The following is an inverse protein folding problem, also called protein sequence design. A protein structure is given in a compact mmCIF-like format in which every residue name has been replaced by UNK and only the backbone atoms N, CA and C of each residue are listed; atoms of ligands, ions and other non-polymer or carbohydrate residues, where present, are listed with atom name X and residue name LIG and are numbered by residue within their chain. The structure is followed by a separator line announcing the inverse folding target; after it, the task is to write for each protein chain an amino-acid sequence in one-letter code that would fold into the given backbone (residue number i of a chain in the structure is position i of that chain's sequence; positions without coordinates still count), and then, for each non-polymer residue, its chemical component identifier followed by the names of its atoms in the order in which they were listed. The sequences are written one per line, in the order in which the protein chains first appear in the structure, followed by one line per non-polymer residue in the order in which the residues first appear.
data_IF_737879697934
#
_entry.id   IF_737879697934
#
_cell.length_a   1.000
_cell.length_b   1.000
_cell.length_c   1.000
_cell.angle_alpha   90.00
_cell.angle_beta   90.00
_cell.angle_gamma   90.00
#
_symmetry.space_group_name_H-M   'P 1'
#
loop_
_entity.id
_entity.type
_entity.pdbx_description
1 polymer ?
#
# COMPACT_ATOMS: atom_id res chain seq x y z
N UNK A 1 -2.05 12.02 8.99
CA UNK A 1 -0.97 11.55 9.05
C UNK A 1 -0.52 11.14 10.96
N UNK A 2 -0.61 10.05 10.49
CA UNK A 2 0.47 9.33 11.68
C UNK A 2 1.58 9.31 11.67
N UNK A 3 2.24 9.89 12.94
CA UNK A 3 3.44 9.91 13.15
C UNK A 3 3.99 8.63 13.34
N UNK A 4 4.21 8.02 12.75
CA UNK A 4 5.13 6.39 13.07
C UNK A 4 7.17 6.54 13.30
N UNK A 5 7.15 6.82 14.16
CA UNK A 5 8.43 6.90 15.47
C UNK A 5 9.05 6.23 14.63
N UNK A 6 8.80 4.79 14.70
CA UNK A 6 9.56 3.70 14.47
C UNK A 6 8.92 2.76 13.55
N UNK A 7 9.84 1.83 12.90
CA UNK A 7 8.71 0.61 12.46
C UNK A 7 9.42 -0.72 12.43
N UNK A 8 8.48 -1.52 13.04
CA UNK A 8 9.37 -2.96 13.69
C UNK A 8 8.59 -4.03 12.49
N UNK A 9 9.31 -4.55 11.88
CA UNK A 9 9.03 -5.38 10.39
C UNK A 9 9.17 -6.91 10.93
N UNK A 10 8.07 -7.96 11.11
CA UNK A 10 8.00 -9.33 11.33
C UNK A 10 7.33 -9.76 10.17
N UNK A 11 7.04 -11.21 9.82
CA UNK A 11 6.83 -11.56 9.00
C UNK A 11 6.01 -12.94 9.91
N UNK A 12 4.32 -12.82 10.30
CA UNK A 12 4.04 -13.88 11.10
C UNK A 12 3.26 -14.74 10.53
N UNK A 13 3.05 -16.07 10.69
CA UNK A 13 2.44 -16.81 9.81
C UNK A 13 1.46 -18.08 11.08
N UNK A 14 2.08 -18.01 12.03
CA UNK A 14 1.14 -18.65 13.28
C UNK A 14 0.85 -17.35 14.35
N UNK A 15 -0.22 -17.91 15.30
CA UNK A 15 -0.96 -17.05 16.13
C UNK A 15 0.09 -16.84 17.16
N UNK A 16 1.12 -16.83 17.58
CA UNK A 16 2.47 -16.74 18.27
C UNK A 16 3.74 -15.68 17.17
N UNK A 17 4.20 -15.25 18.11
CA UNK A 17 5.20 -14.07 17.66
C UNK A 17 6.57 -15.65 16.90
N UNK A 18 6.84 -15.33 16.10
CA UNK A 18 8.18 -16.05 15.41
C UNK A 18 9.01 -14.78 15.01
N UNK A 19 9.41 -14.04 15.14
CA UNK A 19 10.28 -12.92 14.80
C UNK A 19 11.31 -12.78 13.56
N UNK A 20 10.34 -13.48 12.33
CA UNK A 20 11.43 -13.75 11.07
C UNK A 20 11.48 -12.67 10.10
N UNK A 21 13.11 -12.68 9.27
CA UNK A 21 13.36 -11.53 8.90
C UNK A 21 12.06 -11.53 7.66
N UNK A 22 11.92 -10.37 7.49
CA UNK A 22 10.50 -10.17 5.76
C UNK A 22 11.41 -10.54 4.76
N UNK A 23 10.90 -11.34 4.39
CA UNK A 23 11.04 -12.02 3.09
C UNK A 23 9.49 -11.81 2.21
N UNK A 24 8.59 -11.43 2.43
CA UNK A 24 7.36 -11.15 1.91
C UNK A 24 7.80 -9.73 0.96
N UNK A 25 7.62 -9.84 -0.19
CA UNK A 25 7.77 -9.00 -1.15
C UNK A 25 6.34 -7.90 -1.19
N UNK A 26 5.44 -8.51 -1.29
CA UNK A 26 4.08 -7.52 -1.19
C UNK A 26 3.85 -6.99 0.36
N UNK A 27 4.23 -7.82 1.45
CA UNK A 27 4.35 -6.93 2.61
C UNK A 27 5.58 -5.79 2.78
N UNK A 28 6.13 -6.38 1.88
CA UNK A 28 7.21 -5.13 2.10
C UNK A 28 7.14 -3.91 0.88
N UNK A 29 6.50 -4.62 -0.11
CA UNK A 29 5.89 -2.97 -0.79
C UNK A 29 4.51 -2.60 -0.15
N UNK A 30 3.33 -2.93 0.92
CA UNK A 30 2.84 -2.44 1.21
C UNK A 30 3.16 -1.24 2.70
N UNK A 31 4.39 -1.73 3.01
CA UNK A 31 5.07 -1.25 4.39
C UNK A 31 5.64 -0.19 3.63
N UNK A 32 6.63 -0.08 2.70
CA UNK A 32 7.15 0.61 1.91
C UNK A 32 6.29 1.78 1.63
N UNK A 33 5.07 1.76 0.89
CA UNK A 33 3.90 2.83 0.56
C UNK A 33 3.58 3.75 1.40
N UNK A 34 3.28 3.25 2.56
CA UNK A 34 3.22 4.21 4.10
C UNK A 34 4.20 5.08 4.04
N UNK A 35 5.22 4.76 4.14
CA UNK A 35 6.41 5.02 4.93
C UNK A 35 6.92 6.35 4.03
N UNK A 36 6.51 6.08 2.61
CA UNK A 36 6.87 7.37 1.14
C UNK A 36 5.55 8.09 1.35
N UNK A 37 4.67 7.40 1.53
CA UNK A 37 3.34 8.62 1.43
C UNK A 37 3.17 9.64 2.91
N UNK A 38 4.12 9.39 4.40
CA UNK A 38 4.05 10.04 5.27
C UNK A 38 5.12 10.88 4.70
N UNK A 39 6.38 10.26 4.10
CA UNK A 39 7.21 11.04 3.29
C UNK A 39 8.69 11.13 4.29
N UNK A 40 8.74 10.21 5.71
CA UNK A 40 9.69 9.62 6.14
C UNK A 40 9.62 9.00 7.62
N UNK A 41 10.71 7.95 7.68
CA UNK A 41 10.32 7.53 8.76
C UNK A 41 10.70 8.27 10.06
N UNK A 42 9.77 9.06 10.27
CA UNK A 42 10.20 10.29 11.43
C UNK A 42 11.79 11.14 11.07
N UNK A 43 11.63 11.93 11.97
CA UNK A 43 12.98 12.46 11.58
C UNK A 43 14.26 11.84 12.46
N UNK A 44 13.71 10.84 13.24
CA UNK A 44 14.87 10.17 13.40
C UNK A 44 14.50 8.38 13.68
N UNK A 45 13.61 8.28 13.09
CA UNK A 45 13.32 6.57 13.06
C UNK A 45 13.73 5.83 11.89
N UNK A 46 13.76 4.56 12.39
CA UNK A 46 14.86 3.65 11.00
C UNK A 46 13.82 2.33 11.15
N UNK A 47 14.33 1.55 9.98
CA UNK A 47 13.80 -0.16 10.18
C UNK A 47 14.88 -0.90 10.41
N UNK A 48 14.06 -1.05 11.77
CA UNK A 48 14.70 -1.33 12.76
C UNK A 48 14.61 -3.43 12.19
N UNK A 49 15.51 -4.17 12.69
CA UNK A 49 15.31 -5.49 12.41
C UNK A 49 15.33 -6.12 13.25
N UNK A 50 14.07 -5.80 13.96
CA UNK A 50 13.84 -7.07 15.41
C UNK A 50 13.09 -8.32 14.89
N UNK A 51 14.24 -9.21 14.33
CA UNK A 51 14.13 -10.37 13.88
C UNK A 51 15.40 -11.15 14.04
N UNK A 52 15.02 -12.87 14.06
CA UNK A 52 16.32 -13.95 14.31
C UNK A 52 16.28 -14.79 13.79
N UNK A 53 17.15 -15.38 13.27
CA UNK A 53 17.14 -16.51 12.36
C UNK A 53 16.34 -17.77 12.71
N UNK A 54 15.96 -18.68 11.67
CA UNK A 54 15.38 -19.88 12.32
C UNK A 54 15.87 -20.57 13.45
N UNK A 55 15.50 -21.60 14.14
CA UNK A 55 16.00 -22.42 14.77
C UNK A 55 16.83 -23.83 14.22
N UNK A 56 16.74 -23.73 13.14
CA UNK A 56 17.48 -24.66 12.34
C UNK A 56 18.79 -23.79 11.32
N UNK A 57 18.46 -22.47 11.26
CA UNK A 57 19.52 -22.20 11.06
C UNK A 57 20.93 -21.13 11.95
N UNK A 58 21.82 -22.04 12.75
CA UNK A 58 22.27 -21.71 13.55
C UNK A 58 23.95 -21.88 13.06
N UNK A 59 24.40 -21.60 12.10
CA UNK A 59 25.57 -21.19 11.72
C UNK A 59 25.41 -19.80 11.80
N UNK A 60 26.57 -19.21 11.79
CA UNK A 60 27.23 -18.23 12.10
C UNK A 60 27.23 -16.82 11.06
N UNK A 61 26.86 -17.71 9.92
CA UNK A 61 26.57 -17.04 8.22
C UNK A 61 25.65 -16.96 8.27
N UNK A 62 24.56 -17.36 8.84
CA UNK A 62 23.13 -17.48 8.48
C UNK A 62 22.42 -16.21 9.39
N UNK A 63 23.31 -15.49 10.06
CA UNK A 63 22.73 -14.42 10.38
C UNK A 63 22.77 -13.15 9.26
N UNK A 64 23.90 -13.22 8.30
CA UNK A 64 23.99 -12.24 7.37
C UNK A 64 23.35 -12.56 6.14
N UNK A 65 22.53 -13.74 5.98
CA UNK A 65 21.79 -14.24 5.27
C UNK A 65 20.69 -13.84 5.84
N UNK A 66 19.93 -13.75 7.25
CA UNK A 66 18.83 -13.16 7.69
C UNK A 66 18.51 -11.39 7.17
N UNK A 67 20.02 -10.99 7.63
CA UNK A 67 19.81 -9.29 7.17
C UNK A 67 19.61 -8.75 5.83
N UNK A 68 20.41 -10.00 4.72
CA UNK A 68 20.67 -9.59 3.49
C UNK A 68 19.26 -9.99 2.97
N UNK A 69 18.31 -10.55 3.02
CA UNK A 69 16.89 -11.00 2.76
C UNK A 69 16.08 -9.85 3.39
N UNK A 70 16.29 -9.48 4.83
CA UNK A 70 15.53 -8.33 4.99
C UNK A 70 15.35 -7.27 4.14
N UNK A 71 16.71 -6.94 4.00
CA UNK A 71 17.01 -5.28 3.34
C UNK A 71 17.40 -5.16 1.90
N UNK A 72 17.10 -6.74 0.98
CA UNK A 72 17.07 -6.74 -0.09
C UNK A 72 15.25 -6.81 -0.92
N UNK A 73 14.48 -7.28 0.80
CA UNK A 73 12.87 -7.01 0.57
C UNK A 73 12.37 -6.01 0.59
N UNK A 74 13.00 -5.20 1.50
CA UNK A 74 12.62 -3.34 1.92
C UNK A 74 13.02 -2.60 0.85
N UNK A 75 13.97 -3.03 0.19
CA UNK A 75 14.75 -2.35 -1.09
C UNK A 75 14.25 -2.30 -2.47
N UNK A 76 13.55 -3.39 -2.68
CA UNK A 76 12.50 -4.23 -4.02
C UNK A 76 11.28 -3.44 -3.25
N UNK A 77 10.76 -3.75 -2.45
CA UNK A 77 9.57 -2.77 -1.86
C UNK A 77 9.65 -0.99 -1.90
N UNK A 78 10.36 -0.78 -1.35
CA UNK A 78 10.88 0.86 -2.36
C UNK A 78 10.91 1.19 -3.54
N UNK A 79 11.26 0.12 -4.09
CA UNK A 79 11.69 0.64 -5.47
C UNK A 79 9.84 0.13 -6.15
N UNK A 80 9.50 -0.32 -6.05
CA UNK A 80 8.12 -0.95 -6.67
C UNK A 80 6.90 0.27 -6.51
N UNK A 81 7.35 1.46 -5.32
CA UNK A 81 6.41 2.53 -4.65
C UNK A 81 6.63 3.74 -5.59
N UNK A 82 7.99 4.02 -5.41
CA UNK A 82 8.27 5.07 -6.35
C UNK A 82 7.95 5.51 -7.85
N UNK A 83 7.35 4.09 -8.34
CA UNK A 83 6.73 4.13 -10.06
C UNK A 83 5.71 4.50 -9.78
N UNK A 84 4.85 5.22 -8.65
CA UNK A 84 3.65 5.82 -8.84
C UNK A 84 2.13 5.39 -9.13
N UNK A 85 2.43 3.91 -9.62
CA UNK A 85 1.46 3.13 -10.26
C UNK A 85 -0.36 3.01 -9.50
N UNK A 86 0.39 2.72 -8.04
CA UNK A 86 -0.83 2.38 -7.00
C UNK A 86 -1.44 4.08 -6.98
N UNK A 87 -1.17 4.72 -7.27
CA UNK A 87 -1.79 6.55 -6.97
C UNK A 87 -2.74 6.81 -8.20
N UNK A 88 -1.60 6.10 -8.76
CA UNK A 88 -2.82 6.72 -10.17
C UNK A 88 -3.79 5.49 -10.68
N UNK A 89 -4.24 4.27 -9.51
CA UNK A 89 -5.05 3.57 -9.57
C UNK A 89 -6.26 4.52 -9.10
N UNK A 90 -5.87 4.83 -7.45
CA UNK A 90 -6.36 5.56 -6.63
C UNK A 90 -7.01 6.48 -7.35
N UNK A 91 -6.28 7.67 -7.86
CA UNK A 91 -6.65 8.57 -8.08
C UNK A 91 -7.56 8.55 -9.68
N UNK A 92 -7.37 7.17 -10.99
CA UNK A 92 -8.38 7.37 -11.47
C UNK A 92 -10.24 6.62 -10.57
N UNK A 93 -9.80 6.02 -9.69
CA UNK A 93 -10.62 5.51 -9.11
C UNK A 93 -11.72 6.71 -8.23
N UNK A 94 -11.11 7.43 -7.97
CA UNK A 94 -11.81 8.38 -7.21
C UNK A 94 -11.82 10.07 -7.96
N UNK A 95 -11.69 9.84 -9.09
CA UNK A 95 -11.55 11.04 -10.06
C UNK A 95 -12.89 11.62 -10.37
N UNK A 96 -14.36 11.01 -9.22
CA UNK A 96 -15.67 11.81 -9.81
C UNK A 96 -15.81 12.89 -8.13
N UNK A 97 -14.84 12.51 -7.44
CA UNK A 97 -15.10 13.70 -6.30
C UNK A 97 -14.26 15.12 -6.72
N UNK A 98 -13.20 14.81 -8.36
CA UNK A 98 -12.64 15.92 -8.59
C UNK A 98 -13.28 17.19 -9.39
N UNK A 99 -14.70 16.74 -9.56
CA UNK A 99 -15.51 17.58 -10.66
C UNK A 99 -17.44 17.55 -10.39
N UNK A 100 -18.08 18.09 -10.76
CA UNK A 100 -19.16 18.51 -10.44
C UNK A 100 -19.61 17.60 -9.10
N UNK A 101 -20.81 16.92 -8.39
CA UNK A 101 -21.11 17.20 -7.53
C UNK A 101 -20.22 16.72 -5.82
N UNK A 102 -19.53 15.71 -7.16
CA UNK A 102 -18.45 15.02 -6.06
C UNK A 102 -17.38 16.20 -5.47
N UNK A 103 -17.29 17.32 -6.14
CA UNK A 103 -16.35 18.28 -5.74
C UNK A 103 -17.14 19.55 -4.96
N UNK A 104 -18.06 19.54 -5.00
CA UNK A 104 -19.50 20.68 -4.13
C UNK A 104 -19.49 19.53 -2.76
N UNK A 105 -19.51 18.12 -2.96
CA UNK A 105 -19.28 17.70 -1.34
C UNK A 105 -17.96 17.63 -0.78
N UNK A 106 -17.06 16.93 -1.40
CA UNK A 106 -15.60 17.62 -0.84
C UNK A 106 -15.65 18.81 -0.24
N UNK A 107 -16.13 19.40 -0.94
CA UNK A 107 -16.22 21.44 -0.28
C UNK A 107 -16.66 21.81 0.35
N UNK A 108 -17.81 20.84 0.73
CA UNK A 108 -18.84 21.36 1.82
C UNK A 108 -19.83 22.09 1.16
N UNK A 109 -19.85 22.22 0.16
CA UNK A 109 -20.83 23.16 -0.48
C UNK A 109 -22.48 22.31 -0.80
N UNK A 110 -22.26 21.27 -1.06
CA UNK A 110 -23.34 20.56 -1.28
C UNK A 110 -24.42 19.96 0.20
N UNK A 111 -25.86 20.38 0.18
CA UNK A 111 -26.25 20.24 1.44
C UNK A 111 -27.47 18.81 1.08
N UNK A 112 -27.87 17.94 2.04
CA UNK A 112 -28.72 16.60 1.44
C UNK A 112 -29.41 17.20 0.61
N UNK A 113 -30.23 18.34 0.24
CA UNK A 113 -31.53 18.71 -0.34
C UNK A 113 -31.04 18.77 -1.79
N UNK A 114 -29.72 19.26 -1.93
CA UNK A 114 -29.02 19.33 -3.55
C UNK A 114 -28.96 17.87 -3.56
N UNK A 115 -28.57 17.03 -2.94
CA UNK A 115 -28.11 15.66 -3.35
C UNK A 115 -29.35 14.76 -3.96
N UNK A 116 -30.40 15.26 -3.01
CA UNK A 116 -31.97 14.63 -3.40
C UNK A 116 -32.15 14.85 -4.65
N UNK A 117 -32.24 16.54 -5.07
CA UNK A 117 -32.71 17.20 -6.09
C UNK A 117 -31.55 16.26 -7.43
N UNK A 118 -30.61 16.05 -6.78
CA UNK A 118 -29.28 15.84 -8.27
C UNK A 118 -29.81 14.43 -8.38
N UNK A 119 -30.43 13.37 -7.72
CA UNK A 119 -30.86 12.14 -7.91
C UNK A 119 -32.11 11.86 -8.26
N UNK A 120 -33.05 12.44 -7.59
CA UNK A 120 -34.38 12.00 -7.75
C UNK A 120 -35.01 11.67 -9.47
N UNK A 121 -34.46 12.34 -10.64
CA UNK A 121 -34.69 12.36 -11.94
C UNK A 121 -33.69 11.27 -12.29
N UNK A 122 -32.69 10.51 -12.36
CA UNK A 122 -31.32 9.85 -12.93
C UNK A 122 -32.16 8.47 -12.94
N UNK A 123 -31.81 8.42 -14.20
CA UNK A 123 -32.31 7.40 -14.98
C UNK A 123 -31.14 6.09 -14.46
N UNK A 124 -31.73 5.14 -14.40
CA UNK A 124 -31.03 3.99 -13.76
C UNK A 124 -29.63 3.02 -14.73
N UNK A 125 -30.03 3.81 -16.00
CA UNK A 125 -28.79 3.74 -17.16
C UNK A 125 -27.54 4.66 -16.96
N UNK A 126 -28.15 5.59 -16.05
CA UNK A 126 -26.54 6.84 -16.02
C UNK A 126 -26.05 6.07 -14.69
N UNK A 127 -26.66 5.72 -13.41
CA UNK A 127 -25.98 5.15 -12.38
C UNK A 127 -25.09 3.64 -12.78
N UNK A 128 -25.72 2.97 -13.28
CA UNK A 128 -25.05 1.83 -14.02
C UNK A 128 -23.86 2.06 -14.69
N UNK A 129 -24.20 3.26 -15.86
CA UNK A 129 -22.65 4.05 -16.27
C UNK A 129 -21.67 4.43 -15.64
N UNK A 130 -22.30 5.25 -14.23
CA UNK A 130 -21.28 6.04 -13.32
C UNK A 130 -20.51 4.43 -12.66
N UNK A 131 -20.62 3.40 -12.52
CA UNK A 131 -20.51 2.68 -11.63
C UNK A 131 -19.20 1.47 -12.81
N UNK A 132 -18.29 1.49 -12.10
CA UNK A 132 -17.01 0.62 -12.85
C UNK A 132 -16.69 -0.88 -12.11
N UNK A 133 -16.19 -1.47 -12.75
CA UNK A 133 -15.14 -2.60 -12.40
C UNK A 133 -14.28 -2.26 -11.37
N UNK A 134 -13.71 -2.55 -10.57
CA UNK A 134 -12.84 -2.16 -10.06
C UNK A 134 -11.16 -3.53 -10.64
N UNK A 135 -11.65 -4.29 -11.25
CA UNK A 135 -10.41 -5.14 -11.92
C UNK A 135 -9.39 -5.38 -10.57
N UNK A 136 -9.60 -5.90 -9.93
CA UNK A 136 -8.88 -6.45 -9.11
C UNK A 136 -7.82 -7.50 -9.42
N UNK A 137 -7.85 -8.74 -9.94
CA UNK A 137 -7.00 -9.46 -10.75
C UNK A 137 -5.89 -8.34 -11.33
N UNK A 138 -6.55 -7.67 -12.29
CA UNK A 138 -5.48 -6.81 -13.30
C UNK A 138 -4.59 -5.69 -12.18
N UNK A 139 -5.09 -5.04 -11.09
CA UNK A 139 -4.00 -4.13 -10.18
C UNK A 139 -3.35 -5.74 -9.55
N UNK A 140 -3.41 -6.71 -9.35
CA UNK A 140 -2.65 -7.61 -8.64
C UNK A 140 -1.93 -8.04 -9.26
N UNK A 141 -1.98 -8.40 -10.80
CA UNK A 141 -1.48 -8.58 -11.77
C UNK A 141 -0.17 -7.40 -12.16
N UNK A 142 -0.51 -6.67 -12.04
CA UNK A 142 0.06 -5.50 -11.98
C UNK A 142 1.39 -5.05 -10.85
N UNK A 143 0.82 -5.25 -9.83
CA UNK A 143 1.30 -5.48 -8.71
C UNK A 143 2.94 -6.43 -8.81
N UNK A 144 2.60 -7.66 -9.14
CA UNK A 144 3.55 -8.41 -9.71
C UNK A 144 4.39 -8.40 -10.30
N UNK A 145 4.04 -7.93 -11.47
CA UNK A 145 4.64 -7.60 -12.84
C UNK A 145 6.05 -6.61 -12.34
N UNK A 146 5.58 -5.67 -11.34
CA UNK A 146 6.70 -4.52 -10.63
C UNK A 146 7.53 -5.17 -9.68
N UNK A 147 7.15 -6.22 -9.16
CA UNK A 147 7.93 -6.97 -8.21
C UNK A 147 9.02 -7.51 -8.64
N UNK A 148 8.24 -8.23 -10.02
CA UNK A 148 9.45 -8.71 -10.57
C UNK A 148 10.19 -8.45 -11.36
N UNK A 149 10.09 -7.40 -12.42
CA UNK A 149 10.75 -6.01 -12.56
C UNK A 149 12.19 -5.47 -11.93
N UNK A 150 11.59 -5.09 -10.47
CA UNK A 150 12.32 -5.00 -9.46
C UNK A 150 14.00 -5.76 -9.42
N UNK A 151 13.88 -7.05 -9.54
CA UNK A 151 14.38 -7.92 -9.05
C UNK A 151 15.39 -8.08 -10.13
N UNK A 152 15.43 -7.83 -11.27
CA UNK A 152 16.38 -7.88 -12.24
C UNK A 152 16.99 -6.56 -12.64
#
# INVERSE_FOLDING_TARGET
MGNYDSLLYRCGGFEWDIDEYLSNLYESTAAMTEVIEDGSIGLRGGLNFDAKPRRSSFEPEDLFYGHIVGMDSFAAGLRVKNDGVLDDIVKKRYSSYNSGIGADIESNKASIKDLESYIIDKPQSELRAATHSDHLEEIKDTINHYIIQTLK
#
